data_IF_674707866289
#
_entry.id   IF_674707866289
#
_cell.length_a   1.000
_cell.length_b   1.000
_cell.length_c   1.000
_cell.angle_alpha   90.00
_cell.angle_beta   90.00
_cell.angle_gamma   90.00
#
_symmetry.space_group_name_H-M   'P 1'
#
loop_
_entity.id
_entity.type
_entity.pdbx_description
1 polymer ?
#
# COMPACT_ATOMS: atom_id res chain seq x y z
N UNK A 1 17.64 21.35 34.94
CA UNK A 1 16.66 20.04 35.09
C UNK A 1 15.99 20.09 34.16
N UNK A 2 15.30 19.64 32.99
CA UNK A 2 14.42 19.82 32.29
C UNK A 2 12.85 19.49 32.79
N UNK A 3 12.29 20.56 33.13
CA UNK A 3 10.60 20.49 33.35
C UNK A 3 10.09 18.88 32.85
N UNK A 4 10.24 17.76 33.23
CA UNK A 4 9.30 16.87 32.23
C UNK A 4 8.07 17.07 32.64
N UNK A 5 7.09 17.79 32.04
CA UNK A 5 5.62 17.89 31.25
C UNK A 5 4.83 16.76 31.55
N UNK A 6 4.56 16.77 32.87
CA UNK A 6 3.49 15.41 32.77
C UNK A 6 2.20 15.87 32.41
N UNK A 7 1.71 14.41 31.15
CA UNK A 7 0.40 14.97 30.32
C UNK A 7 -0.10 14.18 30.93
N UNK A 8 -1.51 14.70 32.05
CA UNK A 8 -2.66 13.44 32.28
C UNK A 8 -3.42 13.10 31.08
N UNK A 9 -3.75 12.15 30.87
CA UNK A 9 -4.31 11.20 29.92
C UNK A 9 -5.49 11.17 30.30
N UNK A 10 -7.13 11.64 29.82
CA UNK A 10 -8.50 11.20 30.03
C UNK A 10 -8.93 10.48 28.79
N UNK A 11 -8.98 8.98 28.99
CA UNK A 11 -9.32 7.97 27.69
C UNK A 11 -10.85 8.41 27.99
N UNK A 12 -11.62 8.84 26.89
CA UNK A 12 -13.14 8.86 26.36
C UNK A 12 -13.43 7.48 26.30
N UNK A 13 -14.16 6.45 26.66
CA UNK A 13 -14.62 5.04 26.32
C UNK A 13 -15.60 5.40 25.38
N UNK A 14 -15.77 6.62 24.71
CA UNK A 14 -16.76 7.20 23.27
C UNK A 14 -15.90 6.51 22.34
N UNK A 15 -14.30 6.89 22.29
CA UNK A 15 -13.52 7.16 21.24
C UNK A 15 -12.47 6.13 21.06
N UNK A 16 -12.25 4.98 21.91
CA UNK A 16 -11.79 4.04 22.19
C UNK A 16 -11.55 3.36 20.78
N UNK A 17 -12.15 2.93 20.47
CA UNK A 17 -12.51 1.89 18.82
C UNK A 17 -11.68 3.04 17.58
N UNK A 18 -11.53 4.43 17.95
CA UNK A 18 -11.10 5.44 17.10
C UNK A 18 -9.14 5.61 17.10
N UNK A 19 -8.64 4.98 18.95
CA UNK A 19 -7.26 4.95 18.70
C UNK A 19 -6.55 4.22 18.12
N UNK A 20 -5.67 4.75 17.55
CA UNK A 20 -4.47 4.58 16.76
C UNK A 20 -5.07 4.05 15.34
N UNK A 21 -6.45 4.49 14.92
CA UNK A 21 -6.95 3.99 13.85
C UNK A 21 -7.05 5.60 12.88
N UNK A 22 -7.06 6.69 13.44
CA UNK A 22 -7.01 7.59 12.94
C UNK A 22 -6.17 8.83 11.77
N UNK A 23 -6.38 8.74 10.80
CA UNK A 23 -5.54 9.71 9.89
C UNK A 23 -5.66 11.20 9.83
N UNK A 24 -4.66 11.83 10.52
CA UNK A 24 -4.59 13.39 10.29
C UNK A 24 -4.31 14.22 9.71
N UNK A 25 -4.87 14.83 9.02
CA UNK A 25 -4.31 16.20 8.08
C UNK A 25 -4.03 17.58 8.65
N UNK A 26 -2.77 17.54 8.38
CA UNK A 26 -2.79 18.87 9.62
C UNK A 26 -1.54 19.58 8.70
N UNK A 27 -1.85 20.97 8.15
CA UNK A 27 -1.82 22.00 6.93
C UNK A 27 0.13 22.71 8.01
N UNK A 28 0.66 22.56 7.77
CA UNK A 28 2.23 23.12 8.18
C UNK A 28 2.68 23.96 7.04
N UNK A 29 2.59 25.24 7.74
CA UNK A 29 3.28 26.63 7.32
C UNK A 29 5.10 26.05 7.14
N UNK A 30 5.52 26.68 6.78
CA UNK A 30 7.10 26.77 6.04
C UNK A 30 8.15 26.50 7.06
N UNK A 31 7.85 25.51 8.33
CA UNK A 31 8.40 25.88 9.41
C UNK A 31 9.29 24.10 9.33
N UNK A 32 10.65 24.12 9.69
CA UNK A 32 11.42 22.87 9.73
C UNK A 32 10.75 21.70 10.50
N UNK A 33 11.25 20.46 9.70
CA UNK A 33 10.30 18.99 9.82
C UNK A 33 10.85 18.69 11.60
N UNK A 34 9.76 19.46 12.34
CA UNK A 34 9.79 18.91 13.98
C UNK A 34 9.19 17.30 13.61
N UNK A 35 9.39 16.04 14.64
CA UNK A 35 8.71 14.65 14.38
C UNK A 35 7.56 14.76 16.09
N UNK A 36 8.09 16.34 16.48
CA UNK A 36 7.13 16.46 17.51
C UNK A 36 6.36 17.81 17.50
N UNK A 37 4.67 17.59 17.91
CA UNK A 37 3.82 18.67 17.38
C UNK A 37 3.71 19.18 18.64
N UNK A 38 2.88 20.45 19.15
CA UNK A 38 2.18 20.68 20.23
C UNK A 38 0.62 20.60 19.47
N UNK A 39 -0.04 19.87 19.79
CA UNK A 39 -1.28 19.50 19.02
C UNK A 39 -2.30 20.73 19.41
N UNK A 40 -2.56 21.39 20.33
CA UNK A 40 -3.08 22.27 20.85
C UNK A 40 -3.07 23.34 20.03
N UNK A 41 -1.93 23.86 18.95
CA UNK A 41 -1.88 24.57 18.25
C UNK A 41 -2.26 24.31 16.60
N UNK A 42 -2.22 23.46 16.61
CA UNK A 42 -2.99 22.64 15.49
C UNK A 42 -4.16 22.45 15.32
N UNK A 43 -4.86 22.18 16.73
CA UNK A 43 -5.90 21.41 16.95
C UNK A 43 -7.11 21.85 15.82
N UNK A 44 -7.25 23.18 15.44
CA UNK A 44 -8.69 23.77 15.31
C UNK A 44 -8.03 23.46 13.26
N UNK A 45 -6.60 23.02 12.79
CA UNK A 45 -6.55 23.29 11.44
C UNK A 45 -6.60 21.80 11.19
N UNK A 46 -6.54 21.22 12.08
CA UNK A 46 -6.03 19.53 12.08
C UNK A 46 -7.79 18.75 11.44
N UNK A 47 -7.78 18.10 10.46
CA UNK A 47 -8.83 17.63 9.51
C UNK A 47 -8.79 15.80 9.44
N UNK A 48 -9.51 14.67 10.57
CA UNK A 48 -9.77 13.85 9.88
C UNK A 48 -10.01 13.02 8.85
N UNK A 49 -9.05 12.67 8.11
CA UNK A 49 -9.00 12.64 6.13
C UNK A 49 -9.20 10.81 6.21
N UNK A 50 -9.35 9.97 7.07
CA UNK A 50 -9.50 9.20 7.32
C UNK A 50 -9.26 8.17 7.94
N UNK A 51 -10.33 7.37 8.20
CA UNK A 51 -10.22 6.10 9.54
C UNK A 51 -10.15 4.93 8.99
N UNK A 52 -9.11 4.22 9.72
CA UNK A 52 -8.43 3.52 9.28
C UNK A 52 -9.32 1.74 9.92
N UNK A 53 -9.67 0.89 9.07
CA UNK A 53 -10.48 -0.36 9.40
C UNK A 53 -9.91 -0.89 10.68
N UNK A 54 -8.54 -0.86 11.47
CA UNK A 54 -7.98 -2.03 12.48
C UNK A 54 -6.66 -0.64 12.53
N UNK A 55 -5.92 -0.62 13.57
CA UNK A 55 -5.01 -0.07 14.67
C UNK A 55 -3.75 0.17 13.66
N UNK A 56 -3.45 1.17 13.52
CA UNK A 56 -1.94 1.47 12.83
C UNK A 56 -0.56 0.89 13.53
N UNK A 57 -0.16 -0.09 12.52
CA UNK A 57 0.80 -0.96 12.89
C UNK A 57 1.91 -0.28 12.37
N UNK A 58 3.04 -0.23 12.85
CA UNK A 58 4.22 0.29 12.00
C UNK A 58 4.71 -0.70 11.06
N UNK A 59 5.26 -0.40 9.80
CA UNK A 59 5.23 -1.55 8.12
C UNK A 59 6.63 -1.47 8.37
N UNK A 60 6.64 -2.81 9.00
CA UNK A 60 8.25 -3.27 9.08
C UNK A 60 8.53 -4.12 8.06
N UNK A 61 9.52 -3.91 7.24
CA UNK A 61 10.20 -4.76 5.97
C UNK A 61 11.22 -6.29 6.71
N UNK A 62 10.34 -7.44 6.64
CA UNK A 62 11.28 -8.49 7.06
C UNK A 62 11.41 -9.23 5.63
N UNK A 63 11.59 -9.00 4.47
CA UNK A 63 12.07 -9.40 3.68
C UNK A 63 11.00 -9.90 2.37
N UNK A 64 11.67 -9.55 0.81
CA UNK A 64 10.58 -9.86 -0.07
C UNK A 64 9.99 -11.11 -0.17
N UNK A 65 10.07 -11.96 1.04
CA UNK A 65 9.01 -13.19 0.96
C UNK A 65 8.32 -12.81 1.91
N UNK A 66 8.21 -11.79 2.55
CA UNK A 66 6.91 -11.45 3.40
C UNK A 66 6.31 -10.02 2.99
N UNK A 67 6.48 -10.25 1.31
CA UNK A 67 5.70 -9.04 1.20
C UNK A 67 3.88 -9.14 0.62
N UNK A 68 3.19 -8.46 1.96
CA UNK A 68 1.71 -8.46 1.99
C UNK A 68 1.14 -7.12 2.46
N UNK A 69 0.73 -6.24 1.22
CA UNK A 69 0.43 -4.77 1.54
C UNK A 69 -1.02 -4.90 1.35
N UNK A 70 -1.93 -4.03 2.13
CA UNK A 70 -2.83 -3.31 1.42
C UNK A 70 -2.67 -2.02 0.85
N UNK A 71 -3.44 -1.44 0.03
CA UNK A 71 -2.96 -0.16 -0.59
C UNK A 71 -2.90 0.75 0.02
N UNK A 72 -3.36 1.11 1.52
CA UNK A 72 -2.97 2.11 2.17
C UNK A 72 -1.62 2.09 2.89
N UNK A 73 -0.60 0.76 2.87
CA UNK A 73 0.28 0.57 3.19
C UNK A 73 1.38 0.90 2.21
N UNK A 74 1.03 -0.04 0.89
CA UNK A 74 1.51 0.52 -0.66
C UNK A 74 2.09 1.73 -0.86
N UNK A 75 0.57 2.42 -0.86
CA UNK A 75 0.86 4.15 -1.00
C UNK A 75 1.87 4.70 0.42
N UNK A 76 1.66 4.55 1.28
CA UNK A 76 3.06 5.22 2.84
C UNK A 76 3.75 4.86 2.21
N UNK A 77 4.33 3.61 1.78
CA UNK A 77 5.51 3.06 1.68
C UNK A 77 6.38 3.33 -0.02
N UNK A 78 5.19 3.67 -0.84
CA UNK A 78 5.88 4.30 -1.88
C UNK A 78 6.07 5.96 -2.01
N UNK A 79 5.43 6.72 -1.56
CA UNK A 79 4.98 8.25 -0.97
C UNK A 79 5.59 8.69 -0.27
N UNK A 80 5.93 7.70 1.09
CA UNK A 80 6.17 7.97 1.94
C UNK A 80 7.82 8.14 2.02
N UNK A 81 8.41 9.49 3.26
CA UNK A 81 9.90 9.22 3.08
C UNK A 81 10.51 7.90 4.38
N UNK A 82 9.55 7.61 5.27
CA UNK A 82 9.60 7.11 6.59
C UNK A 82 10.30 5.69 6.12
N UNK A 83 9.91 5.12 4.83
CA UNK A 83 9.89 3.90 4.23
C UNK A 83 10.86 3.64 3.35
N UNK A 84 11.92 4.15 3.36
CA UNK A 84 12.70 4.20 2.08
C UNK A 84 13.62 2.57 1.92
N UNK A 85 13.94 1.79 3.28
CA UNK A 85 14.51 0.93 2.98
C UNK A 85 13.53 -0.12 2.12
N UNK A 86 12.33 -0.20 2.64
CA UNK A 86 11.47 -0.90 2.31
C UNK A 86 10.93 -0.93 0.75
N UNK A 87 10.67 0.29 0.02
CA UNK A 87 10.65 0.95 -1.14
C UNK A 87 11.61 0.41 -1.99
N UNK A 88 13.22 0.66 -1.78
CA UNK A 88 14.77 0.63 -2.37
C UNK A 88 14.41 -0.83 -2.62
N UNK A 89 14.32 -2.01 -1.39
CA UNK A 89 14.06 -3.13 -1.86
C UNK A 89 12.85 -3.37 -2.77
N UNK A 90 11.87 -3.29 -3.14
CA UNK A 90 10.97 -3.18 -3.86
C UNK A 90 11.33 -2.71 -5.21
N UNK A 91 11.82 -1.43 -5.33
CA UNK A 91 13.13 -1.19 -6.76
C UNK A 91 14.00 -1.75 -7.07
N UNK A 92 15.00 -2.91 -6.14
CA UNK A 92 15.86 -3.72 -6.46
C UNK A 92 15.27 -4.80 -7.07
N UNK A 93 14.46 -5.36 -7.08
CA UNK A 93 14.06 -6.59 -7.59
C UNK A 93 12.90 -6.46 -9.01
N UNK A 94 12.81 -7.32 -10.28
CA UNK A 94 11.95 -7.60 -10.72
C UNK A 94 11.01 -8.77 -10.15
N UNK A 95 9.45 -9.39 -10.91
CA UNK A 95 9.09 -9.96 -10.13
C UNK A 95 7.79 -10.43 -11.08
N UNK A 96 6.71 -11.65 -10.19
CA UNK A 96 5.43 -11.57 -10.08
C UNK A 96 4.84 -11.68 -9.10
N UNK A 97 3.55 -10.58 -9.08
CA UNK A 97 2.79 -10.60 -7.90
C UNK A 97 1.41 -10.84 -8.30
N UNK A 98 0.32 -10.84 -6.63
CA UNK A 98 -0.55 -10.67 -7.34
C UNK A 98 -1.33 -9.41 -6.55
N UNK A 99 -2.61 -9.16 -6.89
CA UNK A 99 -3.15 -8.21 -6.51
C UNK A 99 -4.69 -9.29 -6.09
N UNK A 100 -5.01 -8.91 -4.60
CA UNK A 100 -6.07 -9.73 -4.28
C UNK A 100 -7.34 -8.84 -3.73
N UNK A 101 -8.43 -8.91 -4.66
CA UNK A 101 -9.97 -8.30 -3.95
C UNK A 101 -10.43 -9.21 -3.00
N UNK A 102 -9.94 -8.68 -1.53
CA UNK A 102 -10.81 -9.69 -0.18
C UNK A 102 -12.25 -9.67 -0.16
N UNK A 103 -13.10 -8.78 -0.73
CA UNK A 103 -14.19 -8.70 -0.74
C UNK A 103 -14.87 -9.82 -1.96
N UNK A 104 -14.29 -10.00 -2.40
CA UNK A 104 -15.05 -11.04 -3.89
C UNK A 104 -13.63 -12.36 -3.73
N UNK A 105 -12.46 -12.80 -3.14
CA UNK A 105 -11.91 -13.64 -3.68
C UNK A 105 -11.09 -13.61 -4.81
N UNK A 106 -11.45 -12.48 -5.29
CA UNK A 106 -10.97 -12.71 -6.89
C UNK A 106 -9.34 -12.67 -7.20
N UNK A 107 -8.58 -13.03 -7.94
CA UNK A 107 -7.15 -12.81 -8.02
C UNK A 107 -6.89 -11.80 -9.32
N UNK A 108 -5.84 -11.24 -9.40
CA UNK A 108 -5.05 -10.58 -10.80
C UNK A 108 -3.66 -10.97 -10.44
N UNK A 109 -2.89 -11.74 -11.54
CA UNK A 109 -1.76 -11.87 -11.64
C UNK A 109 -1.49 -10.64 -12.76
N UNK A 110 0.05 -10.41 -12.08
CA UNK A 110 1.20 -9.56 -12.80
C UNK A 110 2.70 -9.62 -12.81
N UNK A 111 3.20 -8.83 -13.41
CA UNK A 111 4.54 -8.98 -13.42
C UNK A 111 5.16 -7.26 -13.64
N UNK A 112 6.07 -7.67 -12.97
CA UNK A 112 7.29 -5.99 -12.92
C UNK A 112 8.50 -6.27 -13.64
N UNK A 113 8.95 -6.03 -14.74
CA UNK A 113 10.28 -6.37 -15.50
C UNK A 113 10.96 -4.98 -16.08
N UNK A 114 10.44 -4.22 -15.46
CA UNK A 114 11.04 -2.78 -16.10
C UNK A 114 12.50 -2.50 -14.89
N UNK A 115 12.96 -1.27 -15.11
CA UNK A 115 13.99 -0.66 -14.52
C UNK A 115 14.11 -0.36 -13.36
N UNK A 116 12.78 -0.10 -12.57
CA UNK A 116 12.59 0.45 -11.37
C UNK A 116 11.85 -0.57 -10.81
N UNK A 117 12.08 -2.01 -11.30
CA UNK A 117 11.19 -3.12 -10.90
C UNK A 117 9.60 -2.94 -9.92
N UNK A 118 9.39 -3.81 -8.94
CA UNK A 118 8.30 -3.81 -8.57
C UNK A 118 7.43 -2.43 -7.94
N UNK A 119 8.60 -1.59 -6.96
CA UNK A 119 7.89 -0.56 -6.74
C UNK A 119 7.16 0.65 -8.05
N UNK A 120 7.72 0.65 -9.14
CA UNK A 120 7.78 1.47 -10.22
C UNK A 120 6.36 0.96 -10.83
N UNK A 121 6.12 -0.13 -11.07
CA UNK A 121 4.57 -1.19 -11.37
C UNK A 121 3.76 -0.77 -10.43
N UNK A 122 4.20 -1.05 -9.15
CA UNK A 122 2.73 -0.72 -8.13
C UNK A 122 2.57 0.85 -7.65
N UNK A 123 3.52 1.65 -8.25
CA UNK A 123 3.21 3.46 -8.08
C UNK A 123 2.20 3.30 -9.33
N UNK A 124 2.15 2.94 -10.68
CA UNK A 124 1.27 3.02 -11.42
C UNK A 124 -0.31 2.00 -10.94
N UNK A 125 -0.07 1.32 -9.89
CA UNK A 125 -1.80 0.95 -9.18
C UNK A 125 -2.15 2.60 -8.33
N UNK A 126 -1.29 2.91 -7.60
CA UNK A 126 -1.20 3.73 -6.69
C UNK A 126 -2.33 5.12 -7.48
N UNK A 127 -1.44 5.26 -8.74
CA UNK A 127 -2.18 6.65 -9.60
C UNK A 127 -3.28 6.39 -10.14
N UNK A 128 -3.28 5.12 -10.39
CA UNK A 128 -4.69 4.77 -12.21
C UNK A 128 -5.43 4.07 -11.07
N UNK A 129 -5.40 3.28 -9.60
CA UNK A 129 -6.10 1.96 -9.25
C UNK A 129 -6.09 0.50 -10.10
N UNK A 130 -5.89 1.09 -11.27
CA UNK A 130 -6.13 -0.35 -12.32
C UNK A 130 -4.52 -0.93 -12.93
N UNK A 131 -3.51 0.01 -12.90
CA UNK A 131 -2.02 0.19 -13.50
C UNK A 131 -2.77 -0.47 -15.19
N UNK A 132 -3.48 -0.30 -15.52
CA UNK A 132 -4.26 -0.22 -16.76
C UNK A 132 -4.58 -1.74 -17.49
N UNK A 133 -5.13 -2.27 -16.69
CA UNK A 133 -5.41 -4.07 -16.86
C UNK A 133 -7.39 -3.70 -17.09
N UNK A 134 -7.86 -4.07 -17.81
CA UNK A 134 -9.27 -3.93 -18.49
C UNK A 134 -9.84 -4.26 -17.63
N UNK A 135 -10.11 -5.42 -17.21
CA UNK A 135 -10.67 -5.91 -16.11
C UNK A 135 -10.93 -4.98 -14.83
N UNK A 136 -9.63 -4.51 -14.24
CA UNK A 136 -10.10 -3.48 -13.21
C UNK A 136 -10.42 -2.17 -13.21
N UNK A 137 -10.76 -1.65 -14.60
CA UNK A 137 -11.02 -0.44 -15.20
C UNK A 137 -12.17 -0.62 -15.27
N UNK A 138 -13.16 -1.85 -15.49
CA UNK A 138 -14.25 -1.81 -15.29
C UNK A 138 -14.91 -1.90 -14.03
N UNK A 139 -14.72 -2.80 -13.51
CA UNK A 139 -14.62 -2.78 -11.87
C UNK A 139 -14.78 -1.11 -11.13
N UNK A 140 -13.00 -0.46 -11.59
CA UNK A 140 -13.09 1.12 -11.13
C UNK A 140 -14.22 1.52 -11.53
N UNK A 141 -14.85 1.46 -13.13
CA UNK A 141 -16.36 2.40 -13.52
C UNK A 141 -17.30 2.18 -12.63
N UNK A 142 -17.27 0.51 -12.14
CA UNK A 142 -18.46 0.36 -11.21
C UNK A 142 -18.48 1.06 -10.05
N UNK A 143 -17.28 0.22 -9.11
CA UNK A 143 -17.39 0.49 -7.92
C UNK A 143 -16.36 1.69 -6.86
N UNK A 144 -15.90 1.88 -8.00
CA UNK A 144 -15.05 3.67 -7.58
C UNK A 144 -13.97 3.44 -6.75
N UNK A 145 -13.16 4.18 -6.46
CA UNK A 145 -11.80 4.70 -6.16
C UNK A 145 -11.92 4.14 -4.60
N UNK A 146 -12.79 4.52 -3.43
CA UNK A 146 -12.67 4.01 -2.47
C UNK A 146 -12.71 1.98 -2.24
N UNK A 147 -13.43 1.71 -2.92
CA UNK A 147 -13.47 0.21 -3.35
C UNK A 147 -12.26 -0.51 -3.35
N UNK A 148 -11.24 0.20 -3.81
CA UNK A 148 -10.06 -0.44 -4.53
C UNK A 148 -9.01 -0.01 -3.10
N UNK A 149 -8.97 1.15 -2.57
CA UNK A 149 -8.58 1.63 -1.63
C UNK A 149 -8.32 0.61 -0.42
N UNK A 150 -9.99 0.06 -0.39
CA UNK A 150 -10.56 -0.94 1.14
C UNK A 150 -10.29 -2.36 0.65
N UNK A 151 -10.46 -2.97 -0.45
CA UNK A 151 -10.33 -4.24 -0.91
C UNK A 151 -9.41 -5.03 -1.46
N UNK A 152 -8.10 -4.07 -1.67
CA UNK A 152 -7.08 -4.92 -2.59
C UNK A 152 -5.96 -4.73 -1.73
N UNK A 153 -5.26 -6.28 -1.76
CA UNK A 153 -3.90 -6.33 -1.26
C UNK A 153 -2.63 -6.51 -2.04
N UNK A 154 -1.60 -5.97 -1.90
CA UNK A 154 -0.56 -6.37 -2.87
C UNK A 154 -0.16 -7.35 -2.27
N UNK A 155 0.45 -8.88 -3.43
CA UNK A 155 1.51 -9.67 -2.75
C UNK A 155 2.70 -9.91 -3.34
N UNK A 156 3.63 -10.11 -3.38
CA UNK A 156 4.84 -10.58 -4.35
C UNK A 156 5.39 -11.88 -3.83
N UNK A 157 4.81 -12.48 -4.70
CA UNK A 157 4.65 -14.45 -5.21
C UNK A 157 6.38 -14.96 -5.64
N UNK A 158 7.04 -13.73 -6.37
CA UNK A 158 8.13 -14.58 -7.24
C UNK A 158 9.02 -13.12 -7.19
N UNK A 159 10.35 -13.06 -6.50
CA UNK A 159 11.55 -12.34 -6.92
C UNK A 159 12.45 -12.64 -7.78
N UNK A 160 13.12 -11.30 -8.62
CA UNK A 160 14.07 -11.73 -9.26
C UNK A 160 15.18 -11.04 -9.59
N UNK A 161 16.36 -11.35 -9.40
CA UNK A 161 17.52 -10.24 -9.85
C UNK A 161 17.27 -9.01 -10.86
N UNK A 162 17.46 -8.15 -10.98
CA UNK A 162 17.33 -6.87 -11.88
C UNK A 162 17.88 -7.39 -13.69
N UNK A 163 18.85 -8.30 -13.73
CA UNK A 163 19.55 -8.70 -14.80
C UNK A 163 18.82 -10.00 -15.07
N UNK A 164 17.60 -10.43 -14.76
CA UNK A 164 16.95 -11.62 -15.09
C UNK A 164 16.21 -11.07 -16.61
N UNK A 165 16.29 -12.19 -17.58
CA UNK A 165 15.72 -11.70 -18.92
C UNK A 165 14.36 -11.78 -18.49
N UNK A 166 13.26 -11.00 -19.33
CA UNK A 166 11.92 -10.40 -19.19
C UNK A 166 11.08 -12.04 -19.81
N UNK A 167 11.74 -12.76 -20.51
CA UNK A 167 10.56 -13.86 -21.45
C UNK A 167 10.83 -14.70 -20.13
N UNK A 168 12.03 -15.11 -19.17
CA UNK A 168 11.53 -15.77 -17.96
C UNK A 168 10.56 -15.05 -17.01
N UNK A 169 10.49 -14.21 -16.65
CA UNK A 169 9.46 -13.52 -15.79
C UNK A 169 8.32 -13.55 -16.59
N UNK A 170 8.27 -13.20 -17.66
CA UNK A 170 6.25 -13.52 -17.92
C UNK A 170 6.10 -14.87 -18.58
N UNK A 171 7.33 -15.51 -18.57
CA UNK A 171 6.88 -16.77 -17.94
C UNK A 171 6.26 -17.53 -17.09
N UNK A 172 6.76 -16.92 -15.95
CA UNK A 172 6.44 -17.48 -14.40
C UNK A 172 5.03 -16.77 -14.39
N UNK A 173 4.55 -15.22 -14.51
CA UNK A 173 3.71 -14.95 -14.65
C UNK A 173 2.38 -15.45 -15.36
N UNK A 174 2.68 -16.23 -16.42
CA UNK A 174 2.07 -16.85 -17.24
C UNK A 174 1.18 -18.56 -16.65
N UNK A 175 2.54 -18.90 -15.91
CA UNK A 175 3.00 -20.04 -14.98
C UNK A 175 1.45 -19.95 -13.49
N UNK A 176 1.53 -18.76 -12.69
CA UNK A 176 0.96 -18.48 -11.94
C UNK A 176 -1.01 -18.11 -12.25
N UNK A 177 -1.04 -17.26 -13.19
CA UNK A 177 -2.22 -17.22 -13.73
C UNK A 177 -3.11 -18.38 -14.37
N UNK A 178 -1.97 -19.46 -14.44
CA UNK A 178 -2.58 -21.02 -14.67
C UNK A 178 -2.99 -21.83 -13.47
N UNK A 179 -1.91 -21.58 -12.81
CA UNK A 179 -1.95 -22.96 -11.38
C UNK A 179 -3.28 -21.99 -10.32
N UNK A 180 -3.53 -20.69 -10.55
CA UNK A 180 -4.57 -20.26 -10.20
C UNK A 180 -6.01 -19.90 -11.16
N UNK A 181 -5.59 -20.04 -11.98
CA UNK A 181 -6.96 -20.17 -13.02
C UNK A 181 -7.55 -18.65 -13.21
N UNK A 182 -6.87 -17.76 -13.01
CA UNK A 182 -7.19 -16.06 -13.35
C UNK A 182 -7.56 -15.43 -14.26
N UNK A 183 -7.71 -16.36 -15.61
CA UNK A 183 -8.04 -15.83 -16.20
C UNK A 183 -9.99 -16.63 -16.41
N UNK A 184 -9.91 -17.88 -15.88
CA UNK A 184 -11.29 -18.38 -15.78
C UNK A 184 -12.42 -17.59 -14.29
N UNK A 185 -11.34 -17.13 -13.34
CA UNK A 185 -12.28 -16.87 -12.09
C UNK A 185 -11.26 -15.91 -11.44
N UNK A 186 -10.78 -15.38 -12.22
CA UNK A 186 -10.23 -13.82 -11.74
C UNK A 186 -10.44 -12.61 -12.71
N UNK A 187 -9.47 -11.78 -12.60
CA UNK A 187 -9.60 -10.43 -13.54
C UNK A 187 -8.02 -10.10 -14.49
N UNK A 188 -7.79 -11.48 -14.75
CA UNK A 188 -6.89 -11.60 -16.00
C UNK A 188 -7.46 -11.76 -17.61
N UNK A 189 -7.15 -11.21 -18.46
CA UNK A 189 -7.75 -12.05 -19.60
C UNK A 189 -7.35 -12.73 -20.72
N UNK A 190 -6.19 -12.76 -20.29
CA UNK A 190 -4.96 -13.80 -21.13
C UNK A 190 -3.83 -14.35 -20.30
#
# INVERSE_FOLDING_TARGET
MPNHATCDHVEEERFQGLVGRLIVEIEKGNTYQRYIFNLNKYYNEAKVIEILADDYQDISFTGLDNVHLSFHDLRLILNGTKYADYRNALSSVKGVYCLADTKTGKLYIGSAYGEKGIAQRWSDYIDTKTGGNKDLIELYKKEGEFYFENNFCFTLIEFFGMNTDTDRIVGRETYWKNAFATKDHGYNEN
#
